data_IF_109798319289
#
_entry.id   IF_109798319289
#
_cell.length_a   1.000
_cell.length_b   1.000
_cell.length_c   1.000
_cell.angle_alpha   90.00
_cell.angle_beta   90.00
_cell.angle_gamma   90.00
#
_symmetry.space_group_name_H-M   'P 1'
#
loop_
_entity.id
_entity.type
_entity.pdbx_description
1 polymer ?
#
# COMPACT_ATOMS: atom_id res chain seq x y z
N UNK A 1 -12.16 3.48 -33.09
CA UNK A 1 -11.39 3.44 -31.69
C UNK A 1 -10.75 1.56 -31.44
N UNK A 2 -9.49 1.37 -31.41
CA UNK A 2 -9.36 0.14 -31.32
C UNK A 2 -7.94 0.40 -30.64
N UNK A 3 -7.82 -0.79 -29.54
CA UNK A 3 -6.51 -1.26 -28.58
C UNK A 3 -6.66 -0.18 -28.21
N UNK A 4 -7.42 0.92 -27.27
CA UNK A 4 -7.83 2.07 -26.68
C UNK A 4 -7.64 1.59 -25.44
N UNK A 5 -6.90 2.64 -24.19
CA UNK A 5 -7.67 2.14 -22.73
C UNK A 5 -7.49 3.49 -22.39
N UNK A 6 -8.68 3.87 -21.59
CA UNK A 6 -9.05 4.97 -20.83
C UNK A 6 -8.88 4.50 -19.54
N UNK A 7 -8.36 5.78 -18.81
CA UNK A 7 -8.03 6.08 -17.75
C UNK A 7 -9.38 7.18 -16.52
N UNK A 8 -9.53 7.21 -15.86
CA UNK A 8 -10.18 8.10 -15.15
C UNK A 8 -10.42 9.39 -16.30
N UNK A 9 -11.20 8.81 -17.15
CA UNK A 9 -12.17 9.95 -18.41
C UNK A 9 -12.92 10.10 -17.77
N UNK A 10 -13.86 11.46 -17.69
CA UNK A 10 -15.38 11.81 -18.01
C UNK A 10 -16.39 12.17 -19.13
N UNK A 11 -16.53 11.75 -20.26
CA UNK A 11 -17.29 11.92 -21.03
C UNK A 11 -18.28 12.76 -21.48
N UNK A 12 -18.46 14.14 -21.18
CA UNK A 12 -20.02 14.26 -20.78
C UNK A 12 -20.57 15.40 -21.63
N UNK A 13 -22.04 15.41 -22.14
CA UNK A 13 -22.50 16.00 -22.88
C UNK A 13 -21.69 15.69 -24.56
N UNK A 14 -21.83 14.41 -24.80
CA UNK A 14 -20.38 13.92 -25.87
C UNK A 14 -21.41 13.28 -27.01
N UNK A 15 -21.12 13.67 -28.32
CA UNK A 15 -21.83 12.91 -29.33
C UNK A 15 -21.23 11.96 -30.02
N UNK A 16 -21.45 10.53 -29.90
CA UNK A 16 -20.69 9.80 -30.92
C UNK A 16 -21.50 8.68 -32.47
N UNK A 17 -20.91 9.39 -33.31
CA UNK A 17 -22.01 8.83 -34.74
C UNK A 17 -20.87 7.98 -35.44
N UNK A 18 -21.41 6.92 -35.82
CA UNK A 18 -20.77 5.70 -36.34
C UNK A 18 -19.59 5.45 -36.44
N UNK A 19 -19.09 5.18 -35.04
CA UNK A 19 -18.06 4.77 -34.53
C UNK A 19 -17.53 3.75 -34.00
N UNK A 20 -17.02 2.47 -34.50
CA UNK A 20 -16.45 1.60 -33.83
C UNK A 20 -15.21 1.57 -32.79
N UNK A 21 -15.69 0.89 -31.77
CA UNK A 21 -14.73 0.55 -30.09
C UNK A 21 -14.12 -0.71 -30.21
N UNK A 22 -13.58 -1.18 -30.27
CA UNK A 22 -12.70 -2.05 -31.02
C UNK A 22 -11.68 -2.68 -29.46
N UNK A 23 -11.93 -3.39 -28.73
CA UNK A 23 -10.60 -4.21 -27.48
C UNK A 23 -10.50 -2.60 -27.11
N UNK A 24 -11.48 -2.04 -26.69
CA UNK A 24 -10.70 -0.60 -25.48
C UNK A 24 -11.30 -1.29 -24.24
N UNK A 25 -10.29 -0.90 -23.63
CA UNK A 25 -10.60 -1.12 -22.02
C UNK A 25 -10.75 0.41 -21.08
N UNK A 26 -11.33 0.05 -20.26
CA UNK A 26 -12.16 1.69 -19.24
C UNK A 26 -12.03 1.32 -18.02
N UNK A 27 -10.99 2.28 -17.42
CA UNK A 27 -10.61 2.39 -15.43
C UNK A 27 -10.93 3.34 -15.76
N UNK A 28 -12.38 3.46 -14.19
CA UNK A 28 -12.71 4.90 -13.44
C UNK A 28 -12.94 5.65 -15.07
N UNK A 29 -13.56 5.14 -15.91
CA UNK A 29 -14.25 5.93 -17.00
C UNK A 29 -15.79 6.50 -17.31
N UNK A 30 -16.58 7.39 -17.12
CA UNK A 30 -18.15 6.99 -17.53
C UNK A 30 -17.85 8.41 -18.55
N UNK A 31 -19.04 7.41 -19.02
CA UNK A 31 -19.82 8.43 -19.84
C UNK A 31 -21.15 9.30 -19.21
N UNK A 32 -21.49 10.53 -19.48
CA UNK A 32 -22.61 10.75 -18.58
C UNK A 32 -23.24 12.03 -19.82
N UNK A 33 -24.56 11.69 -19.53
CA UNK A 33 -25.39 12.44 -20.77
C UNK A 33 -25.19 12.46 -22.16
N UNK A 34 -24.17 11.56 -22.61
CA UNK A 34 -23.89 11.20 -23.87
C UNK A 34 -24.79 10.49 -24.92
N UNK A 35 -24.73 10.56 -26.45
CA UNK A 35 -25.38 10.23 -26.84
C UNK A 35 -24.59 9.63 -28.25
N UNK A 36 -25.14 7.83 -28.28
CA UNK A 36 -24.39 6.95 -29.60
C UNK A 36 -25.39 6.89 -30.52
N UNK A 37 -24.91 6.77 -31.91
CA UNK A 37 -25.50 6.33 -32.89
C UNK A 37 -24.80 6.13 -33.85
N UNK A 38 -25.42 4.22 -34.21
CA UNK A 38 -24.91 3.69 -35.55
C UNK A 38 -23.51 3.01 -34.67
N UNK A 39 -23.40 2.98 -33.65
CA UNK A 39 -21.91 2.74 -32.81
C UNK A 39 -21.75 1.13 -32.76
N UNK A 40 -20.85 0.85 -33.02
CA UNK A 40 -20.34 -0.64 -32.84
C UNK A 40 -19.09 -0.67 -31.52
N UNK A 41 -19.73 -1.37 -30.45
CA UNK A 41 -18.80 -2.27 -29.00
C UNK A 41 -18.63 -3.46 -29.63
N UNK A 42 -17.36 -3.45 -29.80
CA UNK A 42 -16.75 -4.87 -30.16
C UNK A 42 -15.56 -5.09 -28.80
N UNK A 43 -15.94 -6.50 -27.90
CA UNK A 43 -14.59 -6.60 -27.12
C UNK A 43 -14.12 -5.46 -26.10
N UNK A 44 -15.27 -4.75 -25.83
CA UNK A 44 -15.62 -4.06 -25.02
C UNK A 44 -15.89 -4.28 -23.74
N UNK A 45 -15.21 -3.42 -22.20
CA UNK A 45 -15.56 -3.35 -21.19
C UNK A 45 -16.36 -2.35 -20.67
N UNK A 46 -17.10 -1.82 -21.16
CA UNK A 46 -18.26 -1.15 -21.23
C UNK A 46 -19.27 -1.90 -20.77
N UNK A 47 -19.92 -1.66 -19.08
CA UNK A 47 -20.82 -2.19 -18.41
C UNK A 47 -21.44 -1.42 -18.30
N UNK A 48 -22.80 -1.35 -17.80
CA UNK A 48 -24.67 -0.18 -18.26
C UNK A 48 -24.13 0.94 -16.66
N UNK A 49 -23.51 0.58 -15.52
CA UNK A 49 -23.27 1.19 -14.76
C UNK A 49 -22.29 2.77 -15.49
N UNK A 50 -21.19 2.43 -16.36
CA UNK A 50 -20.61 3.15 -17.07
C UNK A 50 -20.78 4.82 -17.68
N UNK A 51 -22.58 4.18 -17.90
CA UNK A 51 -23.60 4.98 -19.22
C UNK A 51 -24.41 5.48 -17.97
N UNK A 52 -24.33 6.99 -17.74
CA UNK A 52 -25.30 7.42 -16.82
C UNK A 52 -25.60 8.69 -18.02
N UNK A 53 -27.32 8.15 -18.20
CA UNK A 53 -28.38 9.64 -18.31
C UNK A 53 -27.76 9.42 -20.13
N UNK A 54 -27.05 8.25 -20.88
CA UNK A 54 -26.77 8.24 -22.14
C UNK A 54 -27.90 7.50 -23.25
N UNK A 55 -27.58 7.81 -24.29
CA UNK A 55 -29.16 7.37 -25.15
C UNK A 55 -27.93 6.39 -26.56
N UNK A 56 -28.87 6.03 -26.75
CA UNK A 56 -28.24 4.53 -27.93
C UNK A 56 -29.28 4.62 -29.11
N UNK A 57 -28.50 4.53 -30.34
CA UNK A 57 -29.78 4.91 -31.81
C UNK A 57 -28.85 3.60 -32.08
N UNK A 58 -29.46 2.78 -32.62
CA UNK A 58 -29.02 1.76 -33.49
C UNK A 58 -27.70 1.32 -33.01
N UNK A 59 -27.09 1.24 -31.97
CA UNK A 59 -25.72 1.15 -31.78
C UNK A 59 -25.87 -0.58 -30.91
N UNK A 60 -24.46 -1.30 -31.29
CA UNK A 60 -24.67 -2.81 -31.17
C UNK A 60 -23.62 -3.20 -30.45
N UNK A 61 -23.86 -4.22 -29.80
CA UNK A 61 -22.95 -4.84 -28.33
C UNK A 61 -22.42 -6.00 -28.56
N UNK A 62 -21.08 -6.45 -28.92
CA UNK A 62 -20.58 -7.56 -29.56
C UNK A 62 -19.21 -8.15 -28.61
N UNK A 63 -20.00 -9.48 -28.12
CA UNK A 63 -18.16 -9.93 -27.13
C UNK A 63 -18.12 -8.55 -25.60
N UNK A 64 -19.08 -8.82 -25.12
CA UNK A 64 -18.65 -7.23 -24.17
C UNK A 64 -17.64 -8.64 -23.35
N UNK A 65 -16.34 -8.25 -22.98
CA UNK A 65 -15.37 -8.69 -21.31
C UNK A 65 -16.48 -7.92 -20.02
N UNK A 66 -17.08 -9.09 -19.74
CA UNK A 66 -18.04 -9.00 -18.63
C UNK A 66 -17.25 -9.41 -17.77
N UNK A 67 -17.06 -8.70 -16.71
CA UNK A 67 -16.25 -9.70 -15.43
C UNK A 67 -15.33 -8.67 -14.55
N UNK A 68 -14.76 -8.98 -13.47
CA UNK A 68 -14.01 -7.95 -12.51
C UNK A 68 -12.51 -8.14 -13.80
N UNK A 69 -12.14 -7.49 -14.16
CA UNK A 69 -11.10 -7.10 -14.87
C UNK A 69 -9.88 -6.73 -13.41
N UNK A 70 -8.82 -7.55 -13.12
CA UNK A 70 -7.86 -6.79 -12.49
C UNK A 70 -7.68 -6.09 -12.63
N UNK A 71 -7.58 -4.81 -12.91
CA UNK A 71 -6.73 -3.46 -13.72
C UNK A 71 -5.36 -3.30 -12.63
N UNK A 72 -4.73 -3.87 -12.54
CA UNK A 72 -3.42 -3.79 -11.86
C UNK A 72 -2.86 -2.35 -11.78
N UNK A 73 -3.52 -1.16 -12.65
CA UNK A 73 -3.34 -0.11 -12.91
C UNK A 73 -3.50 1.16 -11.94
N UNK A 74 -4.91 0.65 -10.97
CA UNK A 74 -5.07 1.38 -9.51
C UNK A 74 -4.22 0.82 -8.59
N UNK A 75 -3.72 -0.57 -8.77
CA UNK A 75 -3.03 -0.86 -7.62
C UNK A 75 -1.55 -0.60 -7.83
N UNK A 76 -1.27 0.22 -8.08
CA UNK A 76 0.67 0.57 -8.82
C UNK A 76 0.57 1.40 -7.19
N UNK A 77 0.13 2.21 -6.41
CA UNK A 77 0.11 2.59 -5.29
C UNK A 77 -0.20 1.38 -4.25
N UNK A 78 -1.36 0.45 -4.45
CA UNK A 78 -1.58 -0.23 -3.47
C UNK A 78 -0.19 -1.23 -3.43
N UNK A 79 0.10 -2.13 -4.76
CA UNK A 79 1.57 -2.84 -4.25
C UNK A 79 2.34 -2.47 -3.51
N UNK A 80 2.98 -0.87 -3.96
CA UNK A 80 4.01 0.07 -3.44
C UNK A 80 3.57 0.35 -2.14
N UNK A 81 3.04 0.58 -1.52
CA UNK A 81 2.30 0.24 0.15
C UNK A 81 2.97 -0.73 0.72
N UNK A 82 2.16 -1.75 0.18
CA UNK A 82 2.40 -3.46 0.87
C UNK A 82 3.64 -3.49 0.44
N UNK A 83 4.23 -2.69 -0.35
CA UNK A 83 5.77 -3.58 -0.75
C UNK A 83 6.41 -2.73 -0.03
N UNK A 84 6.53 -1.65 0.78
CA UNK A 84 6.77 -0.89 1.53
C UNK A 84 6.89 -1.21 2.91
N UNK A 85 5.59 -1.72 3.08
CA UNK A 85 5.56 -2.32 4.59
C UNK A 85 5.91 -3.77 4.37
N UNK A 86 5.97 -4.59 3.69
CA UNK A 86 6.99 -5.97 3.43
C UNK A 86 8.10 -5.53 3.61
N UNK A 87 9.28 -4.54 3.07
CA UNK A 87 10.24 -4.18 3.32
C UNK A 87 10.51 -3.74 4.76
N UNK A 88 9.56 -2.66 5.62
CA UNK A 88 9.61 -2.61 6.77
C UNK A 88 9.84 -4.09 7.72
N UNK A 89 9.08 -4.59 7.54
CA UNK A 89 8.69 -6.09 8.73
C UNK A 89 9.78 -7.16 8.15
N UNK A 90 11.02 -7.45 6.82
CA UNK A 90 11.93 -7.82 6.62
C UNK A 90 12.92 -7.24 7.47
N UNK A 91 13.19 -6.03 7.36
CA UNK A 91 14.06 -4.98 8.16
C UNK A 91 14.17 -5.14 9.71
N UNK A 92 13.13 -6.15 9.79
CA UNK A 92 13.00 -6.35 11.55
C UNK A 92 14.12 -8.06 11.86
N UNK A 93 13.64 -8.79 10.82
CA UNK A 93 14.75 -9.93 11.30
C UNK A 93 15.98 -9.55 11.18
N UNK A 94 16.30 -8.86 10.51
CA UNK A 94 18.20 -9.08 11.01
C UNK A 94 18.77 -7.86 11.86
N UNK A 95 17.57 -6.98 12.29
CA UNK A 95 17.56 -6.09 13.41
C UNK A 95 17.24 -7.21 14.96
N UNK A 96 16.68 -7.95 14.77
CA UNK A 96 16.46 -9.39 16.24
C UNK A 96 17.80 -9.54 16.44
N UNK A 97 18.23 -10.00 15.27
CA UNK A 97 19.66 -10.84 15.14
C UNK A 97 20.70 -9.97 15.63
N UNK A 98 20.91 -8.65 15.33
CA UNK A 98 21.64 -7.43 15.27
C UNK A 98 21.65 -7.46 17.09
N UNK A 99 20.42 -7.01 17.71
CA UNK A 99 20.35 -6.92 18.90
C UNK A 99 20.46 -7.95 19.54
N UNK A 100 20.20 -9.05 19.50
CA UNK A 100 20.95 -10.18 20.32
C UNK A 100 22.16 -10.15 20.77
N UNK A 101 22.93 -10.13 19.49
CA UNK A 101 24.42 -9.87 19.75
C UNK A 101 25.10 -8.54 20.16
N UNK A 102 24.31 -7.57 19.96
CA UNK A 102 24.98 -6.75 20.91
C UNK A 102 24.66 -6.69 22.24
N UNK A 103 23.21 -7.06 23.24
CA UNK A 103 22.57 -7.08 24.01
C UNK A 103 23.52 -7.64 24.84
N UNK A 104 24.38 -8.95 24.34
CA UNK A 104 25.59 -9.59 24.69
C UNK A 104 27.08 -9.34 25.51
N UNK A 105 26.64 -7.95 24.49
CA UNK A 105 27.98 -7.22 24.38
C UNK A 105 28.14 -5.83 25.34
N UNK A 106 27.57 -5.12 24.86
CA UNK A 106 26.89 -3.61 25.26
C UNK A 106 26.07 -3.42 26.66
N UNK A 107 25.42 -4.63 27.08
CA UNK A 107 24.46 -3.82 27.97
C UNK A 107 23.30 -4.15 28.03
N UNK A 108 21.99 -4.17 28.43
CA UNK A 108 20.59 -4.06 28.82
C UNK A 108 20.18 -2.37 28.28
N UNK A 109 20.71 -1.81 29.26
CA UNK A 109 19.98 -0.54 29.64
C UNK A 109 20.85 0.02 28.54
N UNK A 110 22.13 0.39 28.08
CA UNK A 110 22.26 0.89 26.98
C UNK A 110 22.42 0.61 25.67
N UNK A 111 21.60 -0.24 25.32
CA UNK A 111 21.05 -0.98 24.10
C UNK A 111 19.60 0.22 23.99
N UNK A 112 18.65 -0.10 25.14
CA UNK A 112 17.82 0.22 24.96
C UNK A 112 17.65 2.05 24.84
N UNK A 113 18.47 2.45 25.79
CA UNK A 113 18.37 3.92 25.55
C UNK A 113 18.99 4.24 24.04
N UNK A 114 20.43 3.93 24.02
CA UNK A 114 21.08 4.40 22.46
C UNK A 114 19.88 3.62 21.25
N UNK A 115 19.12 2.75 21.08
CA UNK A 115 17.96 2.54 19.99
C UNK A 115 17.15 3.46 20.32
N UNK A 116 16.50 3.84 20.87
CA UNK A 116 15.25 4.82 21.02
C UNK A 116 16.51 6.39 20.93
N UNK A 117 17.55 7.20 21.02
CA UNK A 117 18.19 8.16 20.72
C UNK A 117 18.84 7.94 19.15
N UNK A 118 18.80 6.80 18.39
CA UNK A 118 19.13 6.75 17.18
C UNK A 118 18.12 6.23 16.10
N UNK A 119 16.60 5.48 16.92
CA UNK A 119 15.56 5.91 16.06
C UNK A 119 14.88 7.58 16.14
N UNK A 120 15.22 8.25 17.41
CA UNK A 120 15.11 9.17 17.35
C UNK A 120 15.39 10.08 16.28
N UNK A 121 16.63 9.78 16.20
CA UNK A 121 17.68 10.82 14.69
C UNK A 121 17.41 10.57 13.57
N UNK A 122 16.85 8.89 12.94
CA UNK A 122 16.49 8.46 11.86
C UNK A 122 15.32 9.13 11.25
N UNK A 123 14.27 9.33 12.44
CA UNK A 123 12.87 9.84 12.27
C UNK A 123 13.50 11.21 11.64
N UNK A 124 14.16 12.05 12.09
CA UNK A 124 14.79 13.61 11.75
C UNK A 124 15.14 13.43 10.29
N UNK A 125 15.85 12.88 10.05
CA UNK A 125 16.45 12.32 8.75
C UNK A 125 15.06 11.78 7.61
N UNK A 126 13.69 11.18 8.40
CA UNK A 126 13.24 11.16 7.73
C UNK A 126 12.50 12.90 7.10
N UNK A 127 12.10 13.42 7.76
CA UNK A 127 11.78 14.54 7.53
C UNK A 127 12.46 15.88 6.63
N UNK A 128 14.29 15.22 6.06
CA UNK A 128 14.50 15.88 4.82
C UNK A 128 14.62 15.24 3.85
N UNK A 129 13.79 14.01 3.82
CA UNK A 129 13.58 12.78 2.55
C UNK A 129 13.10 13.33 1.49
N UNK A 130 13.75 13.82 0.79
CA UNK A 130 13.34 14.63 -0.41
C UNK A 130 13.70 13.09 -1.67
N UNK A 131 14.05 12.33 -1.68
CA UNK A 131 13.75 11.07 -2.15
C UNK A 131 12.95 9.75 -1.90
N UNK A 132 12.29 9.05 -2.26
CA UNK A 132 11.41 7.75 -2.34
C UNK A 132 12.06 6.84 -1.43
N UNK A 133 13.45 6.48 -2.06
CA UNK A 133 14.90 5.44 -1.86
C UNK A 133 15.06 5.67 -0.39
N UNK A 134 15.56 6.94 -0.47
CA UNK A 134 16.16 7.58 1.37
C UNK A 134 15.14 7.33 2.12
N UNK A 135 13.61 7.43 1.83
CA UNK A 135 12.55 7.43 2.81
C UNK A 135 12.54 6.01 3.43
N UNK A 136 12.55 5.16 2.17
CA UNK A 136 12.59 4.11 2.21
C UNK A 136 13.56 3.05 3.06
N UNK A 137 14.71 3.36 3.30
CA UNK A 137 16.13 3.13 3.95
C UNK A 137 15.84 3.71 4.97
N UNK A 138 15.61 4.66 5.65
CA UNK A 138 15.01 5.36 6.30
C UNK A 138 14.19 4.66 7.45
N UNK A 139 12.91 4.38 6.70
CA UNK A 139 11.57 3.56 7.57
C UNK A 139 12.79 2.05 7.36
N UNK A 140 13.29 1.31 7.18
CA UNK A 140 13.82 0.21 7.52
C UNK A 140 14.93 0.41 8.86
N UNK A 141 15.51 1.22 8.60
CA UNK A 141 16.58 1.45 9.55
C UNK A 141 15.43 1.99 10.77
N UNK A 142 14.77 2.91 11.36
CA UNK A 142 13.79 2.57 11.80
C UNK A 142 13.26 1.50 12.84
N UNK A 143 12.59 0.83 12.08
CA UNK A 143 12.27 -0.51 12.58
C UNK A 143 12.98 -1.57 13.11
N UNK A 144 14.11 -1.61 12.72
CA UNK A 144 15.21 -2.41 13.00
C UNK A 144 15.61 -1.83 14.32
N UNK A 145 16.34 -0.38 14.24
CA UNK A 145 16.00 -0.29 15.61
C UNK A 145 15.64 -0.04 16.76
N UNK A 146 14.56 0.38 16.41
CA UNK A 146 12.75 0.32 17.14
C UNK A 146 12.63 -1.30 17.56
N UNK A 147 13.04 -2.17 16.84
CA UNK A 147 12.61 -3.55 17.59
C UNK A 147 14.12 -3.78 18.59
N UNK A 148 14.93 -3.44 18.51
CA UNK A 148 16.21 -3.85 19.66
C UNK A 148 15.81 -2.76 20.58
N UNK A 149 15.19 -1.83 20.48
CA UNK A 149 14.58 -1.03 21.91
C UNK A 149 13.55 -2.03 22.71
N UNK A 150 12.94 -2.56 21.79
CA UNK A 150 11.64 -3.58 22.27
C UNK A 150 11.99 -4.92 22.73
N UNK A 151 13.04 -5.46 22.63
CA UNK A 151 14.17 -6.75 22.85
C UNK A 151 14.11 -6.21 24.32
N UNK A 152 14.97 -5.50 23.61
CA UNK A 152 15.54 -4.77 25.88
C UNK A 152 15.08 -4.56 26.71
N UNK A 153 14.17 -3.85 26.37
CA UNK A 153 12.99 -3.54 27.51
C UNK A 153 11.82 -4.97 28.22
N UNK A 154 11.55 -6.20 27.12
CA UNK A 154 11.65 -7.35 27.53
C UNK A 154 12.51 -8.05 28.53
N UNK A 155 13.64 -7.63 28.02
CA UNK A 155 14.57 -8.62 29.06
C UNK A 155 14.93 -7.74 29.87
N UNK A 156 15.29 -6.19 30.31
CA UNK A 156 14.98 -5.71 31.67
C UNK A 156 13.65 -6.09 32.51
N UNK A 157 12.59 -5.78 32.02
CA UNK A 157 11.50 -6.27 32.82
C UNK A 157 11.34 -7.21 33.14
N UNK A 158 12.06 -8.71 32.74
CA UNK A 158 12.24 -9.63 33.09
C UNK A 158 13.23 -10.03 34.34
N UNK A 159 14.18 -8.93 34.46
CA UNK A 159 15.65 -8.74 35.01
C UNK A 159 15.03 -8.25 36.34
N UNK A 160 13.90 -6.75 36.16
CA UNK A 160 13.78 -6.10 37.33
C UNK A 160 12.74 -6.28 38.84
N UNK A 161 11.97 -8.16 38.23
CA UNK A 161 10.90 -8.63 38.94
C UNK A 161 11.29 -9.96 39.48
N UNK A 162 11.11 -10.47 40.75
CA UNK A 162 11.30 -11.69 41.13
C UNK A 162 10.37 -13.00 40.60
N UNK A 163 11.07 -13.99 40.50
CA UNK A 163 10.58 -15.54 39.73
C UNK A 163 8.98 -15.76 39.87
N UNK A 164 8.31 -15.15 40.67
CA UNK A 164 7.05 -16.00 41.47
C UNK A 164 6.00 -14.37 40.78
N UNK A 165 6.58 -13.17 40.21
CA UNK A 165 5.75 -12.30 39.50
C UNK A 165 6.13 -11.78 37.85
N UNK A 166 6.76 -12.44 37.60
CA UNK A 166 7.59 -12.37 35.68
C UNK A 166 6.34 -12.46 35.16
N UNK A 167 5.20 -13.67 35.40
CA UNK A 167 3.90 -13.68 34.57
C UNK A 167 2.94 -12.65 34.31
N UNK A 168 2.67 -12.50 35.57
CA UNK A 168 1.74 -11.54 35.97
C UNK A 168 2.09 -10.09 34.87
N UNK A 169 3.25 -9.88 35.25
CA UNK A 169 3.69 -8.40 34.39
C UNK A 169 4.09 -8.40 32.79
N UNK A 170 4.16 -9.52 32.35
CA UNK A 170 4.33 -9.94 30.89
C UNK A 170 2.95 -9.89 30.37
N UNK A 171 2.17 -10.17 31.40
CA UNK A 171 0.07 -9.81 30.96
C UNK A 171 0.56 -8.75 30.87
N UNK A 172 0.19 -8.01 32.20
CA UNK A 172 0.17 -6.26 32.03
C UNK A 172 0.65 -5.73 31.31
N UNK A 173 1.94 -5.78 30.42
CA UNK A 173 2.92 -5.36 29.77
C UNK A 173 2.38 -4.92 27.98
N UNK A 174 1.87 -6.60 28.01
CA UNK A 174 0.73 -6.35 26.65
C UNK A 174 -0.64 -6.09 26.72
N UNK A 175 -1.75 -5.55 27.63
CA UNK A 175 -2.85 -5.09 27.73
C UNK A 175 -2.35 -3.36 27.62
N UNK A 176 -1.37 -2.78 28.19
CA UNK A 176 -1.07 -1.59 28.31
C UNK A 176 -0.40 -0.95 26.84
N UNK A 177 -0.13 -1.74 26.12
CA UNK A 177 0.82 -1.33 25.31
C UNK A 177 -0.25 -1.67 23.74
#
# INVERSE_FOLDING_TARGET
>A
FAGIRFKSITFKNSVFKSCTFEDVTSVNTYFKNCTFIETVFNKTDFEPYKFINCRFQNSTFLYNKTGCQFTFDDDYSAYWIYFVNFLGTLAVLPGNIVSALLMDRIGRLTMLGGSMVLSGISCFFLWFGTSESMMIGMLCLYNGLTISAWNSLDVVTVELYPTDRRYVEMGLQREVL
#
